data_IF_700653872744
#
_entry.id   IF_700653872744
#
_cell.length_a   1.000
_cell.length_b   1.000
_cell.length_c   1.000
_cell.angle_alpha   90.00
_cell.angle_beta   90.00
_cell.angle_gamma   90.00
#
_symmetry.space_group_name_H-M   'P 1'
#
loop_
_entity.id
_entity.type
_entity.pdbx_description
1 polymer ?
#
# COMPACT_ATOMS: atom_id res chain seq x y z
N UNK A 1 11.58 -30.49 -22.70
CA UNK A 1 12.76 -29.71 -21.86
C UNK A 1 12.59 -28.09 -21.68
N UNK A 2 11.71 -27.58 -22.85
CA UNK A 2 11.13 -25.89 -22.30
C UNK A 2 10.40 -26.06 -21.35
N UNK A 3 9.06 -26.28 -21.74
CA UNK A 3 7.97 -26.53 -21.28
C UNK A 3 7.78 -26.81 -19.55
N UNK A 4 9.09 -27.77 -19.41
CA UNK A 4 9.53 -27.73 -17.92
C UNK A 4 10.07 -27.12 -17.26
N UNK A 5 10.97 -26.04 -17.82
CA UNK A 5 11.41 -25.04 -17.06
C UNK A 5 10.40 -23.66 -16.98
N UNK A 6 9.46 -23.45 -18.29
CA UNK A 6 8.82 -22.91 -17.91
C UNK A 6 7.44 -23.20 -16.90
N UNK A 7 6.80 -24.14 -16.61
CA UNK A 7 6.43 -24.80 -15.57
C UNK A 7 7.21 -24.92 -14.26
N UNK A 8 8.28 -24.79 -14.03
CA UNK A 8 8.72 -24.33 -12.65
C UNK A 8 9.23 -22.84 -12.30
N UNK A 9 9.60 -22.54 -13.49
CA UNK A 9 9.23 -21.01 -13.34
C UNK A 9 8.48 -20.33 -12.77
N UNK A 10 6.70 -20.44 -13.26
CA UNK A 10 5.70 -20.36 -12.60
C UNK A 10 4.92 -21.16 -11.17
N UNK A 11 5.73 -22.01 -11.02
CA UNK A 11 5.74 -22.34 -9.44
C UNK A 11 6.70 -21.53 -8.69
N UNK A 12 7.43 -21.55 -9.05
CA UNK A 12 8.73 -20.60 -8.21
C UNK A 12 8.45 -19.18 -7.83
N UNK A 13 7.39 -18.79 -9.27
CA UNK A 13 6.87 -17.40 -9.09
C UNK A 13 5.86 -17.33 -8.03
N UNK A 14 4.94 -18.30 -8.26
CA UNK A 14 3.63 -18.48 -7.39
C UNK A 14 4.29 -18.31 -5.67
N UNK A 15 5.32 -19.85 -5.71
CA UNK A 15 6.09 -19.72 -4.08
C UNK A 15 6.55 -18.13 -3.18
N UNK A 16 6.99 -17.60 -4.37
CA UNK A 16 7.61 -16.41 -4.00
C UNK A 16 6.34 -15.39 -3.62
N UNK A 17 5.40 -15.24 -4.28
CA UNK A 17 4.03 -14.51 -4.71
C UNK A 17 3.32 -14.90 -3.13
N UNK A 18 3.10 -16.08 -2.68
CA UNK A 18 2.27 -16.53 -1.49
C UNK A 18 3.61 -16.14 -0.68
N UNK A 19 4.84 -16.12 -0.12
CA UNK A 19 5.70 -15.82 0.49
C UNK A 19 5.67 -14.62 1.05
N UNK A 20 5.52 -13.62 -0.39
CA UNK A 20 5.40 -12.01 0.23
C UNK A 20 4.36 -11.57 0.55
N UNK A 21 3.10 -12.58 0.22
CA UNK A 21 1.75 -12.39 0.80
C UNK A 21 1.71 -12.08 2.29
N UNK A 22 2.23 -13.48 2.59
CA UNK A 22 2.61 -14.10 3.92
C UNK A 22 2.95 -13.07 4.85
N UNK A 23 4.57 -12.24 4.10
CA UNK A 23 5.01 -10.97 4.76
C UNK A 23 4.62 -10.29 5.37
N UNK A 24 3.52 -9.82 4.55
CA UNK A 24 2.65 -8.13 4.07
C UNK A 24 1.76 -8.47 5.46
N UNK A 25 0.97 -9.80 5.21
CA UNK A 25 0.25 -9.93 6.10
C UNK A 25 1.22 -9.82 7.83
N UNK A 26 2.17 -10.78 8.12
CA UNK A 26 2.95 -10.59 9.16
C UNK A 26 3.28 -9.14 9.50
N UNK A 27 3.41 -8.45 8.86
CA UNK A 27 4.32 -7.06 9.08
C UNK A 27 3.11 -6.27 9.28
N UNK A 28 1.77 -6.37 8.59
CA UNK A 28 0.48 -5.62 8.91
C UNK A 28 -0.05 -5.86 10.25
N UNK A 29 -0.24 -7.14 10.37
CA UNK A 29 -0.32 -7.35 11.94
C UNK A 29 0.11 -6.98 13.27
N UNK A 30 1.46 -7.42 12.97
CA UNK A 30 2.82 -6.45 14.00
C UNK A 30 2.36 -5.10 14.15
N UNK A 31 2.71 -4.22 13.11
CA UNK A 31 2.37 -3.15 13.61
C UNK A 31 0.86 -2.83 14.13
N UNK A 32 -0.85 -3.11 14.04
CA UNK A 32 -1.77 -3.28 14.50
C UNK A 32 -0.94 -3.82 15.70
N UNK A 33 -0.79 -4.52 16.33
CA UNK A 33 -0.41 -5.59 17.96
C UNK A 33 0.45 -4.51 18.54
N UNK A 34 1.82 -3.30 17.67
CA UNK A 34 2.17 -2.77 18.19
C UNK A 34 1.32 -1.17 18.64
N UNK A 35 0.39 -1.04 17.42
CA UNK A 35 -0.58 -0.34 18.29
C UNK A 35 -1.28 -0.26 19.63
N UNK A 36 -1.84 -1.32 20.14
CA UNK A 36 -2.53 -2.41 21.50
C UNK A 36 -0.85 -1.80 22.13
N UNK A 37 -0.23 -2.35 21.84
CA UNK A 37 1.20 -2.64 22.78
C UNK A 37 1.68 -0.75 23.19
N UNK A 38 1.75 -0.05 22.30
CA UNK A 38 2.33 1.32 22.06
C UNK A 38 1.24 2.30 23.11
N UNK A 39 0.18 2.15 22.79
CA UNK A 39 -1.19 2.36 23.69
C UNK A 39 -1.32 1.87 25.34
N UNK A 40 -0.94 0.21 25.62
CA UNK A 40 -1.36 -0.12 26.68
C UNK A 40 -0.14 0.54 27.63
N UNK A 41 1.23 0.62 26.92
CA UNK A 41 2.37 1.11 27.59
C UNK A 41 2.38 2.55 27.92
N UNK A 42 1.64 3.74 27.39
CA UNK A 42 1.49 4.99 27.30
C UNK A 42 0.35 5.10 28.56
N UNK A 43 -0.83 4.14 28.47
CA UNK A 43 -1.74 4.15 29.40
C UNK A 43 -1.39 3.31 31.15
N UNK A 44 -0.19 2.87 31.00
CA UNK A 44 0.14 2.21 31.99
C UNK A 44 -0.54 0.88 32.28
N UNK A 45 -0.59 0.20 31.35
CA UNK A 45 -1.36 -1.59 31.33
C UNK A 45 -0.39 -2.16 31.49
N UNK A 46 -0.32 -3.56 32.53
CA UNK A 46 0.37 -4.61 32.98
C UNK A 46 -0.06 -5.43 31.34
N UNK A 47 1.32 -5.45 30.73
CA UNK A 47 1.29 -6.52 29.69
C UNK A 47 2.17 -7.30 29.94
N UNK A 48 1.66 -8.82 29.52
CA UNK A 48 2.24 -9.78 29.95
C UNK A 48 3.62 -10.38 28.74
N UNK A 49 2.84 -10.47 27.52
CA UNK A 49 3.51 -10.43 26.35
C UNK A 49 3.47 -9.89 25.08
N UNK A 50 3.95 -10.12 24.59
CA UNK A 50 3.85 -9.39 22.89
C UNK A 50 4.39 -10.27 21.97
N UNK A 51 3.78 -10.39 21.24
CA UNK A 51 4.18 -11.87 19.95
C UNK A 51 4.26 -11.41 18.59
N UNK A 52 5.41 -11.79 18.11
CA UNK A 52 5.13 -11.92 17.02
C UNK A 52 5.00 -13.32 16.06
N UNK A 53 4.25 -13.87 15.66
CA UNK A 53 3.71 -14.83 15.09
C UNK A 53 2.74 -15.85 16.09
N UNK A 54 2.49 -17.44 15.61
CA UNK A 54 1.49 -18.15 16.36
C UNK A 54 2.63 -19.14 16.80
N UNK A 55 1.93 -20.17 17.69
CA UNK A 55 2.46 -21.47 17.72
C UNK A 55 4.05 -21.31 18.81
N UNK A 56 4.57 -22.51 18.69
CA UNK A 56 5.92 -23.04 19.78
C UNK A 56 7.19 -21.41 19.21
N UNK A 57 7.71 -20.89 20.73
CA UNK A 57 8.67 -20.14 20.47
C UNK A 57 9.51 -19.78 20.06
N UNK A 58 10.27 -19.23 18.84
CA UNK A 58 11.41 -19.38 18.39
C UNK A 58 12.58 -18.76 19.11
N UNK A 59 12.22 -17.78 19.68
CA UNK A 59 13.01 -17.36 20.56
C UNK A 59 11.99 -16.20 21.59
N UNK A 60 12.65 -15.96 22.68
CA UNK A 60 11.68 -15.24 23.78
C UNK A 60 12.73 -14.54 24.70
N UNK A 61 12.30 -13.19 25.36
CA UNK A 61 12.99 -12.44 25.63
C UNK A 61 12.11 -12.10 27.03
N UNK A 62 12.41 -11.95 28.34
CA UNK A 62 11.74 -11.75 29.55
C UNK A 62 12.84 -10.76 30.08
N UNK A 63 11.68 -9.21 29.94
CA UNK A 63 12.70 -7.99 30.74
C UNK A 63 12.09 -8.14 32.21
N UNK A 64 12.85 -7.32 32.96
CA UNK A 64 13.03 -6.95 34.40
C UNK A 64 11.70 -6.79 34.94
N UNK A 65 10.27 -6.10 34.33
CA UNK A 65 8.90 -5.74 34.85
C UNK A 65 8.45 -7.19 34.80
N UNK A 66 8.55 -8.23 34.19
CA UNK A 66 8.14 -9.66 33.67
C UNK A 66 7.41 -9.75 32.25
N UNK A 67 7.57 -8.55 31.99
CA UNK A 67 7.08 -8.53 30.25
C UNK A 67 8.08 -9.61 29.15
N UNK A 68 7.43 -10.28 28.59
CA UNK A 68 7.99 -11.26 27.35
C UNK A 68 7.34 -11.37 26.04
N UNK A 69 8.59 -10.60 25.74
CA UNK A 69 8.73 -10.07 23.80
C UNK A 69 9.26 -11.77 23.44
N UNK A 70 8.29 -11.84 22.49
CA UNK A 70 8.57 -13.54 22.07
C UNK A 70 8.35 -13.64 20.03
N UNK A 71 8.83 -13.86 19.52
CA UNK A 71 8.91 -14.51 17.77
C UNK A 71 8.51 -15.96 17.93
N UNK A 72 7.39 -16.15 17.43
CA UNK A 72 6.97 -17.66 17.41
C UNK A 72 6.91 -18.39 15.96
N UNK A 73 6.99 -19.53 15.57
CA UNK A 73 6.88 -20.23 14.26
C UNK A 73 6.38 -20.04 12.98
N UNK A 74 5.41 -19.53 13.69
CA UNK A 74 4.58 -19.30 12.48
C UNK A 74 3.68 -17.99 12.15
N UNK A 75 4.46 -17.97 10.69
CA UNK A 75 4.25 -16.15 10.42
C UNK A 75 3.09 -15.65 10.16
N UNK A 76 1.87 -16.06 10.71
CA UNK A 76 0.30 -15.99 10.18
C UNK A 76 -0.23 -14.72 11.29
N UNK A 77 0.77 -14.11 12.44
CA UNK A 77 -0.13 -13.25 12.84
C UNK A 77 0.67 -12.56 14.13
N UNK A 78 0.37 -12.35 15.24
CA UNK A 78 0.88 -11.55 16.48
C UNK A 78 -0.47 -11.56 17.57
N UNK A 79 0.34 -11.20 18.86
CA UNK A 79 -0.72 -10.66 19.69
C UNK A 79 0.14 -9.73 20.71
N UNK A 80 -0.79 -9.33 21.61
CA UNK A 80 -0.21 -8.16 22.57
C UNK A 80 -1.46 -8.29 23.63
N UNK A 81 -0.51 -9.75 24.56
CA UNK A 81 -1.66 -9.75 26.03
C UNK A 81 -1.41 -9.02 27.21
N UNK A 82 -2.71 -8.52 27.37
CA UNK A 82 -2.81 -7.76 28.91
C UNK A 82 -3.41 -8.52 30.19
N UNK A 83 -2.62 -8.36 30.54
CA UNK A 83 -3.16 -8.73 32.64
C UNK A 83 -4.57 -8.70 32.49
N UNK A 84 -5.03 -10.02 32.64
CA UNK A 84 -6.87 -10.03 33.09
C UNK A 84 -7.48 -10.39 32.26
N UNK A 85 -7.00 -10.29 30.91
CA UNK A 85 -7.92 -10.56 29.64
C UNK A 85 -8.76 -12.17 29.83
N UNK A 86 -7.67 -12.91 30.06
CA UNK A 86 -8.28 -14.57 30.37
C UNK A 86 -8.69 -14.73 31.64
N UNK A 87 -8.37 -13.89 32.59
CA UNK A 87 -8.77 -14.68 33.53
C UNK A 87 -8.80 -13.72 34.63
N UNK A 88 -9.58 -13.62 35.82
CA UNK A 88 -9.40 -12.34 36.96
C UNK A 88 -7.95 -12.54 37.49
N UNK A 89 -7.71 -10.98 37.49
CA UNK A 89 -6.37 -10.60 38.07
C UNK A 89 -6.76 -9.25 38.78
N UNK A 90 -6.20 -9.33 40.46
CA UNK A 90 -6.53 -7.96 41.48
C UNK A 90 -5.62 -6.75 40.83
N UNK A 91 -4.72 -6.94 40.49
CA UNK A 91 -3.58 -6.15 40.08
C UNK A 91 -4.07 -5.12 39.40
N UNK A 92 -3.81 -4.10 39.72
CA UNK A 92 -4.81 -2.48 39.47
C UNK A 92 -4.48 -1.79 37.92
N UNK A 93 -2.94 -2.33 37.29
CA UNK A 93 -2.90 -2.53 36.02
C UNK A 93 -3.36 -3.17 35.21
N UNK A 94 -4.10 -4.22 35.74
CA UNK A 94 -4.84 -5.22 34.86
C UNK A 94 -6.33 -4.75 33.82
N UNK A 95 -6.06 -5.19 32.60
CA UNK A 95 -6.64 -4.60 31.50
C UNK A 95 -8.68 -3.89 32.08
N UNK A 96 -9.32 -5.60 32.96
CA UNK A 96 -10.18 -4.93 33.28
C UNK A 96 -10.75 -4.13 34.50
N UNK A 97 -9.52 -3.74 35.18
CA UNK A 97 -9.45 -2.87 36.12
C UNK A 97 -9.12 -1.26 35.54
N UNK A 98 -8.89 -1.38 34.52
CA UNK A 98 -8.49 0.14 34.09
C UNK A 98 -9.99 0.65 33.59
N UNK A 99 -9.72 2.05 34.14
CA UNK A 99 -10.92 3.17 33.34
C UNK A 99 -11.15 2.66 31.92
N UNK A 100 -12.54 2.88 31.62
CA UNK A 100 -13.21 2.10 30.46
C UNK A 100 -12.84 2.92 29.30
N UNK A 101 -12.25 4.29 29.17
CA UNK A 101 -12.14 5.33 28.17
C UNK A 101 -10.71 4.57 28.18
N UNK A 102 -9.67 4.42 28.53
CA UNK A 102 -8.53 4.20 28.11
C UNK A 102 -8.28 2.67 27.80
N UNK A 103 -9.26 1.62 28.27
CA UNK A 103 -9.10 0.58 27.63
C UNK A 103 -9.92 0.42 25.66
N UNK A 104 -10.92 1.72 26.02
CA UNK A 104 -11.16 2.10 24.35
C UNK A 104 -9.91 2.74 23.25
N UNK A 105 -9.13 3.63 24.24
CA UNK A 105 -8.06 4.09 23.27
C UNK A 105 -7.00 2.47 23.25
N UNK A 106 -6.70 1.23 23.81
CA UNK A 106 -5.96 0.73 23.67
C UNK A 106 -6.98 -0.14 22.27
N UNK A 107 -8.65 -0.63 22.50
CA UNK A 107 -8.52 -1.33 21.95
C UNK A 107 -8.80 -0.51 20.39
N UNK A 108 -8.64 0.91 19.81
CA UNK A 108 -8.88 1.66 19.30
C UNK A 108 -7.56 1.76 18.21
N UNK A 109 -6.22 1.69 18.89
CA UNK A 109 -4.64 1.69 18.82
C UNK A 109 -4.56 1.19 17.68
N UNK A 110 -4.97 -0.26 18.04
CA UNK A 110 -4.33 -1.09 16.81
C UNK A 110 -4.86 -0.66 15.39
N UNK A 111 -5.77 -0.50 15.58
CA UNK A 111 -6.43 0.11 14.14
C UNK A 111 -5.90 0.87 13.58
N UNK A 112 -6.00 1.97 14.14
CA UNK A 112 -5.01 3.88 14.53
C UNK A 112 -4.08 3.34 13.54
N UNK A 113 -3.00 2.79 14.10
CA UNK A 113 -1.54 2.20 13.23
C UNK A 113 -1.83 1.65 12.06
N UNK A 114 -2.05 0.74 12.15
CA UNK A 114 -2.62 0.08 10.27
C UNK A 114 -3.18 1.66 9.46
N UNK A 115 -3.66 2.65 10.30
CA UNK A 115 -4.40 3.87 9.03
C UNK A 115 -2.94 4.82 8.97
N UNK A 116 -2.51 4.79 9.97
CA UNK A 116 -0.73 5.41 9.98
C UNK A 116 0.31 4.84 9.05
N UNK A 117 0.49 3.54 9.67
CA UNK A 117 0.69 2.92 8.25
C UNK A 117 0.48 2.45 6.65
N UNK A 118 -1.06 2.98 6.31
CA UNK A 118 -1.31 3.24 5.64
C UNK A 118 -1.23 4.20 4.21
N UNK A 119 -1.46 5.43 4.87
CA UNK A 119 -0.93 6.58 5.17
C UNK A 119 0.50 6.94 4.43
N UNK A 120 1.27 6.28 5.57
CA UNK A 120 3.09 6.63 5.27
C UNK A 120 3.52 6.26 4.14
N UNK A 121 2.76 4.48 3.58
CA UNK A 121 2.73 3.61 2.48
C UNK A 121 2.74 4.85 0.97
N UNK A 122 1.50 5.78 1.45
CA UNK A 122 0.86 6.11 0.19
C UNK A 122 1.82 7.73 -0.01
N UNK A 123 2.29 8.11 0.91
CA UNK A 123 3.07 9.24 0.69
C UNK A 123 4.84 8.54 0.36
N UNK A 124 4.70 7.91 0.91
CA UNK A 124 6.12 7.28 0.23
C UNK A 124 6.02 6.58 -1.22
N UNK A 125 4.81 5.91 -1.75
CA UNK A 125 4.84 5.95 -2.98
C UNK A 125 4.68 6.94 -4.02
N UNK A 126 3.75 8.10 -3.41
CA UNK A 126 3.97 9.52 -4.18
C UNK A 126 5.15 10.21 -4.23
N UNK A 127 6.24 9.98 -3.10
CA UNK A 127 7.82 10.18 -2.82
C UNK A 127 8.54 9.90 -4.03
N UNK A 128 8.54 8.82 -4.32
CA UNK A 128 9.50 7.79 -4.63
C UNK A 128 8.87 6.78 -5.95
N UNK A 129 7.97 6.46 -6.11
CA UNK A 129 7.32 5.73 -7.52
C UNK A 129 6.75 6.52 -8.40
N UNK A 130 6.77 8.18 -8.24
CA UNK A 130 6.38 8.71 -9.52
C UNK A 130 4.54 9.06 -8.97
N UNK A 131 4.32 9.33 -9.93
CA UNK A 131 2.45 9.92 -10.34
C UNK A 131 2.19 8.62 -11.32
N UNK A 132 1.26 7.73 -11.41
CA UNK A 132 0.37 7.41 -12.05
C UNK A 132 -0.07 8.15 -13.32
N UNK A 133 0.22 8.53 -14.62
CA UNK A 133 -0.18 8.85 -15.36
C UNK A 133 -0.95 8.43 -16.64
N UNK A 134 -2.33 8.41 -17.28
CA UNK A 134 -2.95 7.92 -18.18
C UNK A 134 -1.53 7.92 -19.23
N UNK A 135 -1.41 6.88 -20.44
CA UNK A 135 -0.84 6.58 -21.04
C UNK A 135 -1.61 5.72 -22.08
N UNK A 136 -1.54 6.40 -23.22
CA UNK A 136 -1.82 6.04 -24.10
C UNK A 136 -1.55 4.34 -24.78
N UNK A 137 -2.47 3.26 -24.86
CA UNK A 137 -2.19 2.25 -25.34
C UNK A 137 -1.80 1.53 -26.70
N UNK A 138 -3.05 2.00 -27.50
CA UNK A 138 -3.24 2.00 -28.88
C UNK A 138 -3.75 2.98 -29.18
N UNK A 139 -3.51 3.38 -30.76
CA UNK A 139 -4.21 4.56 -31.38
C UNK A 139 -5.19 3.74 -32.68
N UNK A 140 -6.14 3.56 -33.14
CA UNK A 140 -6.82 3.63 -34.15
C UNK A 140 -6.07 4.36 -35.45
N UNK A 141 -5.75 3.34 -36.33
CA UNK A 141 -5.24 4.30 -37.74
C UNK A 141 -6.49 5.40 -38.01
N UNK A 142 -5.64 6.81 -37.99
CA UNK A 142 -6.62 7.52 -39.06
C UNK A 142 -6.52 7.70 -39.95
N UNK A 143 -8.13 7.50 -40.83
CA UNK A 143 -8.38 7.40 -42.04
C UNK A 143 -7.95 8.51 -42.80
N UNK A 144 -7.48 9.43 -42.70
CA UNK A 144 -6.78 10.73 -42.99
C UNK A 144 -5.38 10.97 -42.64
N UNK A 145 -4.62 10.57 -44.11
CA UNK A 145 -2.60 10.94 -43.52
C UNK A 145 -2.94 12.25 -42.92
N UNK A 146 -3.74 13.39 -43.29
CA UNK A 146 -3.16 14.65 -42.31
C UNK A 146 -3.65 14.92 -41.04
N UNK A 147 -4.37 13.67 -40.59
CA UNK A 147 -4.86 13.69 -39.30
C UNK A 147 -3.76 12.95 -38.72
N UNK A 148 -3.48 12.01 -39.33
CA UNK A 148 -2.28 11.10 -38.70
C UNK A 148 -0.48 11.45 -38.08
N UNK A 149 -0.82 13.42 -38.99
CA UNK A 149 0.52 13.86 -38.14
C UNK A 149 0.09 14.93 -37.30
N UNK A 150 -1.20 14.40 -36.60
CA UNK A 150 -1.35 15.26 -35.72
C UNK A 150 -2.28 14.41 -34.37
N UNK A 151 -2.02 13.09 -34.17
CA UNK A 151 -2.21 11.50 -33.84
C UNK A 151 -1.46 11.13 -33.04
N UNK A 152 -1.80 11.42 -31.59
CA UNK A 152 -1.34 10.55 -30.13
C UNK A 152 -0.69 9.10 -30.82
N UNK A 153 0.32 8.89 -30.13
CA UNK A 153 1.08 7.68 -30.79
C UNK A 153 1.10 6.70 -29.54
N UNK A 154 0.80 5.29 -29.77
CA UNK A 154 1.23 4.16 -28.65
C UNK A 154 2.43 4.58 -27.97
N UNK A 155 2.16 4.15 -26.54
CA UNK A 155 3.32 5.12 -25.82
C UNK A 155 3.49 6.21 -24.80
N UNK A 156 2.50 7.46 -25.49
CA UNK A 156 2.46 8.60 -25.14
C UNK A 156 1.79 8.90 -23.60
N UNK A 157 2.53 9.25 -22.75
CA UNK A 157 1.96 9.40 -21.38
C UNK A 157 1.55 10.83 -21.80
N UNK A 158 -0.11 11.63 -21.11
CA UNK A 158 -0.84 12.22 -21.33
C UNK A 158 -0.35 13.23 -19.85
N UNK A 159 0.41 14.40 -20.08
CA UNK A 159 0.58 15.16 -18.96
C UNK A 159 0.16 16.42 -18.73
N UNK A 160 -0.90 16.63 -19.64
CA UNK A 160 -1.35 18.01 -19.64
C UNK A 160 -2.64 18.46 -20.87
N UNK A 161 -4.03 18.43 -20.69
CA UNK A 161 -4.85 18.58 -21.74
C UNK A 161 -5.42 20.47 -21.46
N UNK A 162 -5.35 21.11 -22.95
CA UNK A 162 -5.78 22.68 -22.46
C UNK A 162 -5.17 23.30 -21.20
N UNK A 163 -3.93 23.20 -20.76
CA UNK A 163 -3.22 24.04 -19.86
C UNK A 163 -3.76 23.21 -18.78
N UNK A 164 -4.26 22.59 -18.59
CA UNK A 164 -4.67 21.88 -17.17
C UNK A 164 -3.73 20.32 -16.62
N UNK A 165 -3.39 20.37 -15.61
CA UNK A 165 -1.93 19.12 -15.62
C UNK A 165 -3.63 17.84 -15.24
N UNK A 166 -3.12 16.49 -15.78
CA UNK A 166 -4.08 15.19 -16.12
C UNK A 166 -2.96 14.23 -15.49
N UNK A 167 -3.84 13.65 -14.49
CA UNK A 167 -2.91 12.78 -13.69
C UNK A 167 -3.65 11.65 -13.30
N UNK A 168 -5.27 11.38 -13.74
CA UNK A 168 -6.25 10.40 -13.88
C UNK A 168 -6.69 10.99 -15.48
N UNK A 169 -7.75 9.82 -15.70
CA UNK A 169 -8.79 9.87 -16.72
C UNK A 169 -9.54 10.80 -16.70
N UNK A 170 -10.26 10.82 -15.50
CA UNK A 170 -11.45 11.85 -15.37
C UNK A 170 -10.98 13.06 -15.59
N UNK A 171 -10.15 13.47 -15.05
CA UNK A 171 -8.88 14.83 -15.30
C UNK A 171 -8.85 15.60 -17.05
N UNK A 172 -8.50 13.91 -17.76
CA UNK A 172 -8.59 14.33 -19.31
C UNK A 172 -10.27 14.54 -19.51
N UNK A 173 -11.06 13.68 -19.33
CA UNK A 173 -12.47 13.51 -19.68
C UNK A 173 -13.10 14.95 -19.31
N UNK A 174 -12.83 15.84 -17.86
CA UNK A 174 -13.16 16.91 -17.49
C UNK A 174 -12.65 17.85 -18.47
N UNK A 175 -10.94 17.90 -18.38
CA UNK A 175 -10.51 18.75 -20.27
C UNK A 175 -11.49 19.16 -21.18
N UNK A 176 -11.54 17.49 -21.37
CA UNK A 176 -12.37 17.30 -22.87
C UNK A 176 -14.30 17.77 -22.23
N UNK A 177 -14.48 18.12 -21.70
CA UNK A 177 -15.96 18.38 -21.39
C UNK A 177 -16.62 19.35 -22.58
N UNK A 178 -17.71 19.15 -23.16
CA UNK A 178 -18.15 19.84 -23.88
C UNK A 178 -17.86 19.69 -25.46
N UNK A 179 -16.68 19.06 -25.49
CA UNK A 179 -16.11 19.07 -27.14
C UNK A 179 -16.70 18.08 -28.07
N UNK A 180 -16.57 18.05 -29.14
CA UNK A 180 -16.99 17.22 -30.37
C UNK A 180 -15.76 16.62 -30.66
N UNK A 181 -16.39 14.89 -31.55
CA UNK A 181 -15.45 14.82 -32.27
C UNK A 181 -14.69 15.94 -33.46
N UNK A 182 -13.52 15.96 -33.82
CA UNK A 182 -13.17 16.91 -34.96
C UNK A 182 -13.12 18.35 -34.26
N UNK A 183 -12.89 18.34 -33.03
CA UNK A 183 -12.51 19.49 -32.43
C UNK A 183 -11.03 19.45 -31.65
N UNK A 184 -10.01 20.74 -32.00
CA UNK A 184 -8.85 20.43 -31.59
C UNK A 184 -9.08 21.16 -30.21
N UNK A 185 -7.45 19.86 -29.65
CA UNK A 185 -7.26 19.86 -28.35
C UNK A 185 -5.73 19.91 -27.91
N UNK A 186 -5.26 21.32 -27.31
CA UNK A 186 -3.95 20.79 -27.11
C UNK A 186 -3.58 19.76 -26.22
N UNK A 187 -3.10 19.29 -26.52
CA UNK A 187 -2.02 18.30 -25.64
C UNK A 187 -0.55 18.41 -25.06
N UNK A 188 -0.02 18.41 -23.98
CA UNK A 188 1.01 17.83 -23.68
C UNK A 188 1.97 17.00 -23.27
N UNK A 189 2.49 16.04 -23.81
CA UNK A 189 2.39 14.97 -23.77
C UNK A 189 4.13 14.37 -23.64
N UNK A 190 4.68 13.52 -22.88
CA UNK A 190 5.12 13.01 -23.08
C UNK A 190 6.13 11.78 -23.82
N UNK A 191 6.68 11.77 -24.75
CA UNK A 191 6.52 10.51 -26.13
C UNK A 191 7.97 10.09 -25.85
N UNK A 192 7.82 8.88 -26.12
CA UNK A 192 9.16 7.67 -26.24
C UNK A 192 10.08 8.53 -27.25
N UNK A 193 11.46 8.81 -27.45
CA UNK A 193 12.54 9.17 -28.38
C UNK A 193 13.77 8.06 -27.80
N UNK A 194 13.35 6.58 -28.53
CA UNK A 194 14.37 5.54 -28.15
C UNK A 194 14.40 5.35 -26.02
N UNK A 195 15.55 5.46 -25.88
CA UNK A 195 15.62 5.11 -24.30
C UNK A 195 15.37 6.20 -23.69
N UNK A 196 15.03 7.61 -24.66
CA UNK A 196 14.65 9.01 -23.69
C UNK A 196 13.32 9.03 -24.29
N UNK A 197 12.76 10.20 -23.08
CA UNK A 197 11.56 10.49 -23.28
C UNK A 197 11.80 12.27 -23.58
N UNK A 198 10.57 12.42 -24.31
CA UNK A 198 10.92 14.17 -24.99
C UNK A 198 9.66 14.58 -24.53
N UNK A 199 9.27 15.81 -24.35
CA UNK A 199 7.85 16.63 -23.72
C UNK A 199 7.59 17.24 -25.31
N UNK A 200 6.13 16.76 -25.48
CA UNK A 200 5.71 17.64 -26.78
C UNK A 200 4.42 18.38 -26.58
N UNK A 201 4.20 19.40 -27.11
CA UNK A 201 3.31 20.16 -27.31
C UNK A 201 2.37 20.12 -28.66
N UNK A 202 1.89 19.38 -28.73
CA UNK A 202 0.66 19.40 -30.24
C UNK A 202 -0.86 19.55 -30.00
N UNK A 203 -1.02 20.02 -30.70
CA UNK A 203 -2.22 20.28 -30.69
C UNK A 203 -3.55 18.66 -31.88
N UNK A 204 -4.25 18.15 -30.84
CA UNK A 204 -4.80 17.00 -31.82
C UNK A 204 -6.70 17.35 -31.67
N UNK A 205 -6.63 16.41 -33.13
CA UNK A 205 -7.74 16.79 -33.80
C UNK A 205 -8.59 15.20 -33.32
#
# INVERSE_FOLDING_TARGET
>A
MIFSLLAAADVLRTIGSVLLALLILLAMVTVHEFGHYAAGKLLHFKIEEFSVGFGPKLFSHTKRDGEVFSVRLLPLGGFCAFAGEDAEDTHPDAFPNKAPWKRIIVLFAGALMNYLLALLLILFSFAFCGRLQPMVLEVEPADDPAAAAYSLQDGDIILACEGRSVYLVSDLMDALEGRRAGDRALFKLSRADGEDRTVVETEIV
#
